data_IF_282245304022
#
_entry.id   IF_282245304022
#
_cell.length_a   1.000
_cell.length_b   1.000
_cell.length_c   1.000
_cell.angle_alpha   90.00
_cell.angle_beta   90.00
_cell.angle_gamma   90.00
#
_symmetry.space_group_name_H-M   'P 1'
#
loop_
_entity.id
_entity.type
_entity.pdbx_description
1 polymer ?
#
# COMPACT_ATOMS: atom_id res chain seq x y z
N UNK A 1 0.01 6.27 18.22
CA UNK A 1 -1.11 6.86 17.57
C UNK A 1 0.19 7.42 16.38
N UNK A 2 0.79 8.04 15.84
CA UNK A 2 1.74 8.66 14.42
C UNK A 2 1.64 7.37 13.50
N UNK A 3 1.63 5.78 14.00
CA UNK A 3 2.50 5.07 12.82
C UNK A 3 0.79 4.68 12.61
N UNK A 4 -0.14 4.59 13.24
CA UNK A 4 -1.69 4.07 12.90
C UNK A 4 -1.84 4.96 12.08
N UNK A 5 -1.59 6.40 11.81
CA UNK A 5 -2.34 7.87 11.16
C UNK A 5 -1.11 7.97 9.45
N UNK A 6 -0.77 6.82 9.83
CA UNK A 6 1.01 7.16 8.34
C UNK A 6 0.01 6.40 7.40
N UNK A 7 -1.14 5.74 7.24
CA UNK A 7 -1.85 5.52 5.85
C UNK A 7 -3.11 6.26 5.28
N UNK A 8 -3.44 6.77 6.46
CA UNK A 8 -4.09 7.95 6.16
C UNK A 8 -3.92 9.34 5.54
N UNK A 9 -2.41 9.85 6.16
CA UNK A 9 -1.67 10.97 5.71
C UNK A 9 -1.00 10.30 4.30
N UNK A 10 -0.85 9.04 3.92
CA UNK A 10 -0.36 9.01 2.66
C UNK A 10 -1.51 8.89 1.23
N UNK A 11 -2.73 9.25 1.69
CA UNK A 11 -3.65 9.50 0.59
C UNK A 11 -4.25 10.76 0.37
N UNK A 12 -3.74 11.33 1.87
CA UNK A 12 -4.38 13.05 1.75
C UNK A 12 -3.69 13.85 1.39
N UNK A 13 -2.16 13.69 1.49
CA UNK A 13 -1.82 14.66 0.93
C UNK A 13 -1.78 14.84 -0.18
N UNK A 14 -1.84 13.67 -1.27
CA UNK A 14 -1.80 13.31 -2.88
C UNK A 14 -2.91 14.36 -3.30
N UNK A 15 -3.87 14.08 -2.13
CA UNK A 15 -5.33 14.72 -2.56
C UNK A 15 -5.69 15.94 -2.77
N UNK A 16 -4.44 16.61 -2.31
CA UNK A 16 -4.59 18.19 -2.37
C UNK A 16 -4.42 18.71 -3.53
N UNK A 17 -2.98 17.98 -4.40
CA UNK A 17 -3.18 18.11 -5.80
C UNK A 17 -3.79 17.98 -6.67
N UNK A 18 -4.95 17.28 -6.42
CA UNK A 18 -6.01 16.95 -7.31
C UNK A 18 -7.12 17.71 -7.77
N UNK A 19 -7.47 18.33 -9.03
CA UNK A 19 -7.86 19.42 -9.82
C UNK A 19 -9.42 19.08 -10.07
N UNK A 20 -9.56 17.94 -9.68
CA UNK A 20 -11.35 17.01 -9.61
C UNK A 20 -11.18 15.76 -9.06
N UNK A 21 -12.34 15.65 -8.34
CA UNK A 21 -12.68 14.48 -7.59
C UNK A 21 -12.35 13.20 -8.40
N UNK A 22 -13.29 13.13 -9.49
CA UNK A 22 -12.89 11.42 -10.14
C UNK A 22 -11.38 11.34 -10.10
N UNK A 23 -10.45 11.71 -10.40
CA UNK A 23 -9.48 11.88 -10.10
C UNK A 23 -8.56 11.10 -9.23
N UNK A 24 -8.75 11.89 -7.99
CA UNK A 24 -8.79 12.09 -6.75
C UNK A 24 -9.37 10.50 -6.05
N UNK A 25 -10.66 10.32 -6.78
CA UNK A 25 -11.19 8.82 -6.14
C UNK A 25 -10.53 7.55 -7.03
N UNK A 26 -9.96 7.90 -8.51
CA UNK A 26 -9.15 6.49 -8.96
C UNK A 26 -8.30 6.51 -8.32
N UNK A 27 -7.44 7.74 -7.76
CA UNK A 27 -5.97 7.56 -7.01
C UNK A 27 -5.81 7.09 -5.64
N UNK A 28 -7.10 7.30 -4.87
CA UNK A 28 -7.72 6.49 -3.55
C UNK A 28 -7.57 5.22 -3.98
N UNK A 29 -8.49 4.34 -5.08
CA UNK A 29 -8.86 3.29 -5.16
C UNK A 29 -7.23 2.63 -5.46
N UNK A 30 -6.64 3.14 -6.61
CA UNK A 30 -5.68 2.44 -6.81
C UNK A 30 -4.28 2.21 -6.03
N UNK A 31 -4.52 3.21 -5.22
CA UNK A 31 -3.22 3.01 -4.08
C UNK A 31 -3.94 1.87 -2.98
N UNK A 32 -5.25 1.91 -3.22
CA UNK A 32 -5.32 1.02 -1.97
C UNK A 32 -5.34 -0.31 -1.80
N UNK A 33 -5.78 -0.71 -3.69
CA UNK A 33 -5.65 -1.81 -4.27
C UNK A 33 -3.96 -2.48 -3.71
N UNK A 34 -3.04 -1.63 -4.26
CA UNK A 34 -1.67 -1.76 -4.41
C UNK A 34 -1.20 -1.95 -3.02
N UNK A 35 -1.61 -1.15 -1.87
CA UNK A 35 -1.24 -0.91 -0.43
C UNK A 35 -1.89 -2.40 0.30
N UNK A 36 -3.01 -2.56 -0.40
CA UNK A 36 -3.87 -4.08 0.28
C UNK A 36 -2.85 -5.46 0.09
N UNK A 37 -2.77 -4.98 -1.58
CA UNK A 37 -1.86 -6.46 -2.10
C UNK A 37 -0.26 -6.97 -1.39
N UNK A 38 0.13 -4.96 -1.18
CA UNK A 38 1.70 -5.38 -0.86
C UNK A 38 1.63 -5.53 0.92
N UNK A 39 0.76 -5.44 1.67
CA UNK A 39 0.72 -5.35 3.37
C UNK A 39 0.28 -6.77 3.66
N UNK A 40 1.58 -7.06 3.88
CA UNK A 40 2.44 -8.29 4.93
C UNK A 40 1.36 -7.98 5.93
N UNK A 41 0.00 -9.07 6.62
CA UNK A 41 -0.45 -8.88 7.54
C UNK A 41 -0.05 -9.89 8.42
N UNK A 42 -0.27 -9.73 9.91
CA UNK A 42 -0.14 -10.93 10.88
C UNK A 42 -1.62 -11.42 11.01
N UNK A 43 -1.60 -13.19 10.42
CA UNK A 43 -3.43 -13.46 11.06
C UNK A 43 -2.88 -13.97 12.51
N UNK A 44 -3.62 -12.44 13.15
CA UNK A 44 -3.76 -12.97 14.72
C UNK A 44 -3.07 -12.16 15.64
N UNK A 45 -2.79 -12.09 16.50
CA UNK A 45 -1.74 -11.37 17.23
C UNK A 45 -0.59 -11.61 17.47
N UNK A 46 -0.18 -12.55 16.44
CA UNK A 46 1.26 -12.86 15.83
C UNK A 46 2.17 -11.88 15.56
N UNK A 47 3.02 -11.16 16.10
CA UNK A 47 4.16 -10.59 15.36
C UNK A 47 5.06 -11.23 14.12
N UNK A 48 4.73 -11.36 13.15
CA UNK A 48 5.55 -11.06 11.77
C UNK A 48 6.96 -10.14 12.62
N UNK A 49 8.24 -10.91 11.87
CA UNK A 49 9.08 -10.38 12.16
C UNK A 49 9.42 -9.39 10.92
N UNK A 50 10.14 -8.30 11.29
CA UNK A 50 10.38 -7.25 9.76
C UNK A 50 11.21 -7.92 9.00
N UNK A 51 12.42 -8.72 9.42
CA UNK A 51 13.14 -9.12 8.57
C UNK A 51 11.70 -10.34 6.72
N UNK A 52 11.30 -11.12 7.66
CA UNK A 52 10.04 -12.01 6.91
C UNK A 52 9.62 -11.20 5.68
N UNK A 53 8.52 -9.86 6.95
CA UNK A 53 8.00 -8.79 6.49
C UNK A 53 8.45 -8.36 5.06
N UNK A 54 9.80 -8.09 4.82
CA UNK A 54 10.84 -7.61 4.09
C UNK A 54 10.79 -8.38 2.76
N UNK A 55 11.12 -9.82 3.17
CA UNK A 55 10.77 -10.89 1.88
C UNK A 55 10.04 -10.89 1.50
N UNK A 56 8.59 -11.01 2.36
CA UNK A 56 7.81 -11.31 1.37
C UNK A 56 7.12 -9.73 0.33
N UNK A 57 7.19 -8.81 0.96
CA UNK A 57 6.88 -7.56 0.37
C UNK A 57 7.98 -7.55 -0.64
N UNK A 58 8.96 -7.95 -0.76
CA UNK A 58 9.82 -7.80 -1.81
C UNK A 58 9.77 -8.81 -2.80
N UNK A 59 9.09 -9.96 -2.26
CA UNK A 59 8.71 -11.21 -3.43
C UNK A 59 7.79 -10.59 -3.99
N UNK A 60 6.49 -10.02 -3.84
CA UNK A 60 5.71 -9.55 -3.88
C UNK A 60 5.85 -8.31 -5.17
N UNK A 61 6.27 -7.44 -4.44
CA UNK A 61 7.20 -6.48 -5.76
C UNK A 61 7.36 -6.93 -6.74
N UNK A 62 8.63 -8.06 -6.52
CA UNK A 62 9.08 -8.64 -7.76
C UNK A 62 7.97 -9.03 -8.67
N UNK A 63 7.19 -9.83 -8.76
CA UNK A 63 5.86 -10.45 -9.36
C UNK A 63 5.43 -9.99 -9.84
N UNK A 64 4.54 -8.46 -9.27
CA UNK A 64 3.71 -7.56 -9.75
C UNK A 64 4.43 -6.48 -11.02
N UNK A 65 5.60 -6.39 -10.92
CA UNK A 65 6.37 -6.01 -11.98
C UNK A 65 6.73 -6.47 -12.97
N UNK A 66 6.69 -7.64 -12.60
CA UNK A 66 7.34 -8.88 -13.48
C UNK A 66 5.85 -8.57 -14.39
N UNK A 67 4.75 -9.00 -13.94
CA UNK A 67 3.71 -8.79 -14.86
C UNK A 67 2.63 -7.77 -15.46
N UNK A 68 3.60 -6.48 -14.71
CA UNK A 68 3.28 -5.43 -15.44
C UNK A 68 3.94 -5.06 -16.72
N UNK A 69 5.08 -5.81 -16.94
CA UNK A 69 6.19 -5.40 -17.59
C UNK A 69 5.55 -6.47 -18.98
N UNK A 70 4.92 -7.92 -18.78
CA UNK A 70 4.94 -8.35 -20.02
C UNK A 70 3.68 -7.93 -20.84
#
# INVERSE_FOLDING_TARGET
MEQNHRGIKQRDYPMLGFKQFESASRFCTAFDELRNYLRVQSAGSEHVRADVRRKIFTSKWSTLMTELSA
#
